data_IF_294316480498
#
_entry.id   IF_294316480498
#
_cell.length_a   1.000
_cell.length_b   1.000
_cell.length_c   1.000
_cell.angle_alpha   90.00
_cell.angle_beta   90.00
_cell.angle_gamma   90.00
#
_symmetry.space_group_name_H-M   'P 1'
#
loop_
_entity.id
_entity.type
_entity.pdbx_description
1 polymer ?
#
# COMPACT_ATOMS: atom_id res chain seq x y z
N UNK A 1 9.97 -7.68 2.76
CA UNK A 1 11.50 -8.05 3.14
C UNK A 1 12.31 -8.39 3.00
N UNK A 2 12.83 -8.88 1.32
CA UNK A 2 13.73 -8.94 0.90
C UNK A 2 14.97 -7.69 0.50
N UNK A 3 13.86 -6.59 0.05
CA UNK A 3 14.38 -5.30 0.17
C UNK A 3 14.91 -4.50 1.74
N UNK A 4 14.45 -4.99 2.42
CA UNK A 4 15.09 -4.59 3.91
C UNK A 4 16.10 -5.70 4.26
N UNK A 5 16.43 -6.64 4.14
CA UNK A 5 17.28 -7.93 4.28
C UNK A 5 18.76 -7.07 3.34
N UNK A 6 18.27 -6.68 2.36
CA UNK A 6 19.47 -5.92 1.29
C UNK A 6 19.90 -5.06 2.09
N UNK A 7 19.61 -4.15 2.85
CA UNK A 7 20.47 -2.86 3.91
C UNK A 7 20.67 -3.62 5.21
N UNK A 8 21.54 -4.66 5.12
CA UNK A 8 21.84 -5.25 6.51
C UNK A 8 21.23 -5.22 7.80
N UNK A 9 19.86 -5.06 7.42
CA UNK A 9 18.73 -4.96 8.74
C UNK A 9 18.44 -6.32 8.98
N UNK A 10 18.91 -7.33 9.97
CA UNK A 10 17.71 -8.54 10.46
C UNK A 10 16.12 -8.04 10.69
N UNK A 11 15.53 -9.35 9.97
CA UNK A 11 14.18 -8.96 9.85
C UNK A 11 13.26 -9.88 9.43
N UNK A 12 12.21 -9.84 10.11
CA UNK A 12 11.32 -11.19 10.74
C UNK A 12 10.05 -10.64 10.19
N UNK A 13 9.70 -11.63 9.08
CA UNK A 13 8.30 -11.82 8.29
C UNK A 13 7.20 -12.24 9.42
N UNK A 14 6.07 -11.81 9.76
CA UNK A 14 4.82 -12.51 10.12
C UNK A 14 3.60 -11.98 8.89
N UNK A 15 2.95 -13.53 8.40
CA UNK A 15 1.73 -13.08 7.58
C UNK A 15 1.06 -14.17 7.82
N UNK A 16 -0.15 -14.65 7.94
CA UNK A 16 -1.26 -15.66 7.99
C UNK A 16 -0.78 -16.89 6.87
N UNK A 17 -0.01 -15.94 5.69
CA UNK A 17 -0.22 -17.49 4.84
C UNK A 17 1.62 -17.56 4.50
N UNK A 18 1.72 -18.97 4.51
CA UNK A 18 3.23 -19.45 4.29
C UNK A 18 3.87 -18.89 2.79
N UNK A 19 5.51 -17.63 2.73
CA UNK A 19 5.90 -17.15 1.61
C UNK A 19 7.17 -17.53 1.90
N UNK A 20 8.00 -17.86 0.82
CA UNK A 20 9.57 -17.56 1.11
C UNK A 20 10.22 -16.21 2.13
N UNK A 21 9.39 -15.15 2.28
CA UNK A 21 9.55 -14.42 3.09
C UNK A 21 8.51 -13.87 4.45
N UNK A 22 8.40 -15.53 4.88
CA UNK A 22 7.19 -15.54 6.35
C UNK A 22 8.29 -16.47 7.02
N UNK A 23 8.91 -16.20 8.07
CA UNK A 23 9.55 -16.91 9.32
C UNK A 23 8.39 -17.09 10.25
N UNK A 24 7.08 -16.13 10.69
CA UNK A 24 6.22 -16.65 11.51
C UNK A 24 5.18 -16.77 10.75
N UNK A 25 4.15 -17.81 10.24
CA UNK A 25 3.04 -18.06 9.99
C UNK A 25 1.84 -18.07 10.74
N UNK A 26 1.26 -17.05 11.70
CA UNK A 26 0.29 -16.71 12.36
C UNK A 26 -0.03 -14.95 12.35
N UNK A 27 -1.13 -14.92 12.89
CA UNK A 27 -1.99 -13.00 12.43
C UNK A 27 -2.09 -11.93 13.28
N UNK A 28 -2.63 -11.23 13.71
CA UNK A 28 -2.95 -10.68 14.56
C UNK A 28 -3.60 -10.32 15.90
N UNK A 29 -4.60 -11.31 15.93
CA UNK A 29 -5.51 -12.28 17.00
C UNK A 29 -4.93 -12.28 18.17
N UNK A 30 -3.68 -13.23 18.66
CA UNK A 30 -3.53 -13.47 19.55
C UNK A 30 -2.24 -12.18 20.28
N UNK A 31 -2.83 -11.70 21.23
CA UNK A 31 -2.24 -10.16 22.32
C UNK A 31 -0.64 -11.15 22.69
N UNK A 32 -1.10 -11.52 23.12
CA UNK A 32 -0.54 -12.40 24.25
C UNK A 32 1.10 -12.86 23.29
N UNK A 33 0.97 -13.90 22.57
CA UNK A 33 1.84 -14.35 21.76
C UNK A 33 2.59 -13.18 20.55
N UNK A 34 1.72 -11.90 20.34
CA UNK A 34 2.18 -10.87 19.66
C UNK A 34 3.40 -10.38 20.64
N UNK A 35 2.86 -10.09 22.12
CA UNK A 35 4.07 -9.36 22.90
C UNK A 35 5.31 -10.30 23.63
N UNK A 36 4.72 -11.79 23.42
CA UNK A 36 6.00 -12.47 23.16
C UNK A 36 7.14 -12.89 22.33
N UNK A 37 6.36 -12.56 20.72
CA UNK A 37 7.11 -12.56 20.00
C UNK A 37 8.68 -11.40 19.58
N UNK A 38 7.31 -9.97 19.97
CA UNK A 38 8.59 -8.87 20.15
C UNK A 38 9.33 -8.74 21.05
N UNK A 39 8.97 -9.59 22.40
CA UNK A 39 9.92 -9.45 23.61
C UNK A 39 11.09 -10.63 23.15
N UNK A 40 10.71 -11.60 22.70
CA UNK A 40 11.97 -12.71 22.49
C UNK A 40 12.77 -12.42 21.37
N UNK A 41 12.42 -11.68 20.23
CA UNK A 41 12.77 -11.06 19.09
C UNK A 41 13.33 -9.82 19.16
N UNK A 42 13.66 -8.84 20.36
CA UNK A 42 14.24 -7.70 20.36
C UNK A 42 13.53 -7.11 19.40
N UNK A 43 12.58 -6.70 18.83
CA UNK A 43 11.85 -5.83 17.72
C UNK A 43 12.01 -4.52 18.33
N UNK A 44 12.62 -4.03 17.62
CA UNK A 44 12.83 -2.28 17.83
C UNK A 44 11.76 -1.40 16.47
N UNK A 45 11.45 -1.82 15.47
CA UNK A 45 10.96 -1.61 14.43
C UNK A 45 9.91 -2.37 13.69
N UNK A 46 8.67 -1.59 13.56
CA UNK A 46 7.77 -2.96 12.43
C UNK A 46 7.39 -2.16 12.13
N UNK A 47 7.31 -2.74 10.52
CA UNK A 47 6.64 -2.06 9.26
C UNK A 47 4.95 -3.08 9.26
N UNK A 48 4.18 -2.42 9.26
CA UNK A 48 3.10 -3.30 9.50
C UNK A 48 1.77 -2.90 7.68
N UNK A 49 2.19 -3.96 7.21
CA UNK A 49 1.45 -4.11 5.52
C UNK A 49 0.72 -4.85 5.37
N UNK A 50 0.31 -5.90 6.87
CA UNK A 50 -0.71 -6.65 7.05
C UNK A 50 -1.92 -6.10 6.81
N UNK A 51 -2.89 -7.14 6.39
CA UNK A 51 -4.79 -6.95 6.32
C UNK A 51 -5.20 -7.08 5.27
N UNK A 52 -6.12 -7.00 5.10
CA UNK A 52 -7.70 -7.39 3.59
C UNK A 52 -6.79 -5.87 2.93
N UNK A 53 -6.58 -6.10 1.76
CA UNK A 53 -5.92 -4.90 1.08
C UNK A 53 -6.75 -5.34 -0.45
N UNK A 54 -7.33 -3.84 -0.09
CA UNK A 54 -8.51 -3.06 -1.12
C UNK A 54 -9.85 -4.00 -1.12
N UNK A 55 -10.83 -2.98 -1.67
CA UNK A 55 -12.05 -2.75 -1.65
C UNK A 55 -13.07 -4.21 -2.33
N UNK A 56 -12.32 -5.01 -3.21
CA UNK A 56 -12.81 -5.88 -3.51
C UNK A 56 -12.89 -7.34 -2.52
N UNK A 57 -11.91 -7.07 -1.63
CA UNK A 57 -11.84 -8.53 -1.01
C UNK A 57 -12.49 -8.01 0.44
N UNK A 58 -13.49 -9.54 0.86
CA UNK A 58 -13.98 -9.20 1.73
C UNK A 58 -15.25 -8.40 1.79
N UNK A 59 -15.64 -8.23 0.55
CA UNK A 59 -16.29 -6.39 0.36
C UNK A 59 -17.84 -7.02 1.06
N UNK A 60 -18.16 -8.20 1.27
CA UNK A 60 -19.32 -8.89 1.72
C UNK A 60 -19.62 -9.38 3.20
N UNK A 61 -18.16 -8.95 4.00
CA UNK A 61 -17.61 -9.08 5.45
C UNK A 61 -17.24 -7.54 5.73
N UNK A 62 -17.72 -6.69 6.05
CA UNK A 62 -17.60 -6.02 6.69
C UNK A 62 -16.86 -5.90 7.95
N UNK A 63 -17.40 -6.81 8.94
CA UNK A 63 -17.25 -7.28 10.53
C UNK A 63 -15.82 -7.64 10.25
N UNK A 64 -15.70 -8.87 9.15
CA UNK A 64 -14.02 -9.25 9.22
C UNK A 64 -12.82 -8.60 8.52
N UNK A 65 -13.54 -7.59 7.69
CA UNK A 65 -12.69 -6.02 7.57
C UNK A 65 -11.79 -5.41 8.45
N UNK A 66 -13.38 -4.70 9.30
CA UNK A 66 -13.05 -4.10 10.44
C UNK A 66 -12.44 -5.00 11.72
N UNK A 67 -12.18 -6.51 11.86
CA UNK A 67 -11.55 -6.97 12.81
C UNK A 67 -10.12 -7.37 12.56
N UNK A 68 -9.53 -7.96 10.56
CA UNK A 68 -8.73 -7.99 10.08
C UNK A 68 -7.66 -6.32 10.27
N UNK A 69 -8.55 -5.25 10.03
CA UNK A 69 -7.52 -4.50 9.83
C UNK A 69 -7.35 -3.09 10.72
N UNK A 70 -8.53 -3.10 11.56
CA UNK A 70 -8.53 -2.49 12.60
C UNK A 70 -8.23 -2.84 14.34
N UNK A 71 -8.92 -3.97 14.41
CA UNK A 71 -8.97 -4.40 15.76
C UNK A 71 -7.39 -4.84 15.58
N UNK A 72 -6.80 -5.82 14.65
CA UNK A 72 -5.43 -6.58 14.48
C UNK A 72 -3.94 -5.34 14.50
N UNK A 73 -4.80 -4.20 13.58
CA UNK A 73 -3.54 -3.24 14.15
C UNK A 73 -3.45 -2.98 15.51
N UNK A 74 -4.68 -2.71 15.88
CA UNK A 74 -4.85 -1.80 17.44
C UNK A 74 -3.89 -2.80 18.03
N UNK A 75 -3.74 -4.23 18.32
CA UNK A 75 -3.29 -5.61 18.88
C UNK A 75 -1.77 -5.33 18.82
N UNK A 76 -1.60 -4.85 17.11
CA UNK A 76 -0.19 -4.94 17.33
C UNK A 76 0.22 -3.82 17.49
N UNK A 77 -0.18 -2.60 17.45
CA UNK A 77 0.02 -1.47 17.89
C UNK A 77 0.53 -1.32 19.57
N UNK A 78 -0.95 -1.81 20.38
CA UNK A 78 -0.45 -2.14 21.67
C UNK A 78 0.71 -2.88 22.13
N UNK A 79 0.54 -4.03 21.52
CA UNK A 79 1.57 -4.61 22.01
C UNK A 79 3.66 -4.69 21.31
N UNK A 80 3.10 -3.34 20.69
CA UNK A 80 4.68 -2.64 19.96
C UNK A 80 5.25 -2.16 21.13
N UNK A 81 4.05 -0.96 22.11
CA UNK A 81 4.50 -0.21 22.69
C UNK A 81 4.58 -0.83 24.04
N UNK A 82 3.75 -1.66 24.48
CA UNK A 82 4.29 -2.86 25.96
C UNK A 82 5.41 -3.32 26.08
N UNK A 83 5.86 -4.02 24.50
CA UNK A 83 7.52 -4.18 24.34
C UNK A 83 8.75 -3.78 23.68
N UNK A 84 8.02 -2.41 23.77
CA UNK A 84 10.02 -1.27 23.76
C UNK A 84 9.77 -0.71 22.33
N UNK A 85 9.11 -1.27 21.42
CA UNK A 85 9.64 -0.86 19.72
C UNK A 85 9.23 0.66 19.88
N UNK A 86 10.54 0.90 19.47
CA UNK A 86 10.66 2.44 18.79
C UNK A 86 10.05 3.53 18.18
N UNK A 87 10.13 2.10 16.80
CA UNK A 87 9.28 3.15 15.15
C UNK A 87 8.09 2.05 14.81
N UNK A 88 6.98 2.41 14.06
CA UNK A 88 5.94 1.83 13.83
C UNK A 88 5.23 2.72 12.52
N UNK A 89 5.46 2.17 11.66
CA UNK A 89 4.93 2.56 10.46
C UNK A 89 3.74 1.63 10.03
N UNK A 90 2.48 2.22 9.40
CA UNK A 90 1.23 1.45 8.83
C UNK A 90 0.98 1.93 7.86
N UNK A 91 1.41 1.04 6.78
CA UNK A 91 1.05 1.19 5.68
C UNK A 91 -0.21 1.75 5.39
N UNK A 92 -1.22 2.64 4.77
CA UNK A 92 -2.49 3.08 5.31
C UNK A 92 -2.82 3.33 3.50
N UNK A 93 -3.79 3.75 3.24
CA UNK A 93 -3.69 3.87 1.85
C UNK A 93 -4.31 4.98 1.28
N UNK A 94 -4.34 5.70 0.15
CA UNK A 94 -4.96 6.45 -0.52
C UNK A 94 -6.75 6.61 -0.41
N UNK A 95 -7.31 5.16 -0.46
CA UNK A 95 -8.54 4.84 -0.37
C UNK A 95 -9.39 5.29 1.46
N UNK A 96 -8.17 5.75 2.11
CA UNK A 96 -9.11 6.61 3.18
C UNK A 96 -9.46 7.89 2.68
N UNK A 97 -8.59 8.25 2.19
CA UNK A 97 -9.21 9.45 1.58
C UNK A 97 -10.46 9.56 0.54
N UNK A 98 -10.77 8.62 0.27
CA UNK A 98 -12.31 8.29 -0.63
C UNK A 98 -11.81 8.81 -2.09
N UNK A 99 -12.79 9.32 -2.84
CA UNK A 99 -13.03 10.19 -4.30
C UNK A 99 -12.68 11.38 -4.00
N UNK A 100 -11.57 11.92 -5.07
CA UNK A 100 -11.30 13.55 -5.02
C UNK A 100 -11.01 13.77 -6.41
N UNK A 101 -11.50 15.04 -6.63
CA UNK A 101 -11.60 15.61 -8.03
C UNK A 101 -10.61 17.08 -8.43
N UNK A 102 -9.65 16.95 -7.33
CA UNK A 102 -8.67 18.48 -7.06
C UNK A 102 -7.96 18.22 -8.16
N UNK A 103 -8.08 19.29 -9.10
CA UNK A 103 -6.92 19.77 -10.14
C UNK A 103 -5.02 20.02 -9.39
N UNK A 104 -5.31 20.48 -8.61
CA UNK A 104 -3.63 20.35 -7.36
C UNK A 104 -3.54 19.15 -6.68
N UNK A 105 -2.29 19.03 -6.25
CA UNK A 105 -1.65 17.74 -5.80
C UNK A 105 -2.93 18.40 -4.03
N UNK A 106 -3.35 17.49 -3.48
CA UNK A 106 -3.03 17.27 -2.01
C UNK A 106 -2.82 17.37 -1.20
N UNK A 107 -2.84 18.01 0.00
CA UNK A 107 -1.91 17.49 1.13
C UNK A 107 -2.30 16.49 1.95
N UNK A 108 -1.73 15.71 2.81
CA UNK A 108 -1.99 14.95 3.95
C UNK A 108 -2.63 15.37 5.16
N UNK A 109 -3.16 16.64 5.16
CA UNK A 109 -4.32 17.14 5.85
C UNK A 109 -5.48 17.24 5.02
N UNK A 110 -5.68 16.83 3.69
CA UNK A 110 -7.49 16.77 2.67
C UNK A 110 -8.44 15.68 3.99
N UNK A 111 -9.12 16.14 3.77
CA UNK A 111 -9.91 15.42 4.82
C UNK A 111 -10.45 13.95 4.14
N UNK A 112 -10.44 12.91 5.33
CA UNK A 112 -10.81 11.76 4.71
C UNK A 112 -12.06 11.54 4.80
N UNK A 113 -12.46 11.04 3.74
CA UNK A 113 -14.11 10.40 2.96
C UNK A 113 -14.15 9.21 2.58
N UNK A 114 -13.95 7.90 3.29
CA UNK A 114 -13.89 7.15 2.42
C UNK A 114 -15.43 6.52 1.86
N UNK A 115 -15.17 5.82 1.04
CA UNK A 115 -16.20 4.78 0.10
C UNK A 115 -16.22 3.70 -0.09
N UNK A 116 -15.69 3.06 0.87
CA UNK A 116 -15.70 1.17 0.86
C UNK A 116 -15.47 0.90 2.38
N UNK A 117 -15.74 0.09 2.61
CA UNK A 117 -15.41 -0.11 4.34
C UNK A 117 -13.60 -0.63 4.66
N UNK A 118 -13.26 -1.29 2.95
CA UNK A 118 -11.91 -1.12 3.44
C UNK A 118 -11.02 0.42 3.85
N UNK A 119 -11.56 1.29 2.99
CA UNK A 119 -10.97 3.15 3.03
C UNK A 119 -11.44 2.94 4.57
N UNK A 120 -12.67 2.82 4.95
CA UNK A 120 -13.55 3.75 6.51
C UNK A 120 -12.17 2.65 7.07
N UNK A 121 -11.77 1.67 7.61
CA UNK A 121 -10.87 0.37 7.75
C UNK A 121 -9.60 0.87 7.91
N UNK A 122 -8.93 1.57 6.87
CA UNK A 122 -7.45 2.72 6.95
C UNK A 122 -7.69 3.49 7.18
N UNK A 123 -9.02 4.24 7.50
CA UNK A 123 -9.18 6.21 7.66
C UNK A 123 -9.10 5.90 9.17
N UNK A 124 -9.72 4.61 10.08
CA UNK A 124 -9.73 4.40 11.61
C UNK A 124 -8.46 4.54 11.76
N UNK A 125 -7.89 3.35 11.51
CA UNK A 125 -6.51 3.52 12.02
C UNK A 125 -5.84 4.55 12.08
N UNK A 126 -6.10 5.45 10.55
CA UNK A 126 -5.02 6.66 10.81
C UNK A 126 -5.38 8.01 11.43
N UNK A 127 -7.05 7.49 11.91
CA UNK A 127 -7.32 8.46 13.34
C UNK A 127 -6.65 8.16 14.76
N UNK A 128 -7.16 6.88 14.98
CA UNK A 128 -6.04 6.26 16.02
C UNK A 128 -4.63 6.72 16.04
N UNK A 129 -4.02 6.49 15.33
CA UNK A 129 -2.77 7.09 15.06
C UNK A 129 -2.31 8.76 15.08
N UNK A 130 -3.05 9.02 14.68
CA UNK A 130 -3.48 11.00 14.76
C UNK A 130 -3.62 11.20 16.45
N UNK A 131 -4.31 10.39 17.07
CA UNK A 131 -4.85 10.24 18.52
C UNK A 131 -3.82 10.64 19.36
N UNK A 132 -2.79 9.56 19.17
CA UNK A 132 -1.92 8.88 19.40
C UNK A 132 -0.45 9.65 19.37
N UNK A 133 -0.10 10.08 18.23
CA UNK A 133 1.37 10.71 17.66
C UNK A 133 1.56 11.76 18.42
N UNK A 134 2.49 11.69 19.12
CA UNK A 134 3.70 12.77 19.75
C UNK A 134 3.24 12.32 21.15
N UNK A 135 2.46 11.40 21.86
CA UNK A 135 1.77 11.48 23.12
C UNK A 135 2.02 10.02 23.79
N UNK A 136 2.67 8.94 22.56
CA UNK A 136 3.29 8.01 23.34
C UNK A 136 4.76 7.76 22.51
N UNK A 137 5.75 7.38 23.41
CA UNK A 137 7.23 6.81 23.02
C UNK A 137 7.56 5.96 22.20
N UNK A 138 6.35 6.04 21.26
CA UNK A 138 6.44 5.05 19.57
C UNK A 138 6.58 6.64 18.98
N UNK A 139 7.51 6.28 18.17
CA UNK A 139 7.32 6.94 16.81
C UNK A 139 6.62 6.31 15.88
N UNK A 140 5.58 7.01 15.13
CA UNK A 140 4.46 6.64 14.45
C UNK A 140 4.34 7.42 13.64
N UNK A 141 4.55 6.45 11.91
CA UNK A 141 4.33 6.70 11.10
C UNK A 141 2.97 5.97 9.87
N UNK A 142 2.16 7.05 9.11
CA UNK A 142 1.57 6.52 8.22
C UNK A 142 1.95 6.62 6.65
N UNK A 143 1.97 5.64 6.04
CA UNK A 143 2.12 5.63 4.62
C UNK A 143 0.65 5.66 3.77
N UNK A 144 0.20 6.46 3.01
CA UNK A 144 -0.88 6.51 2.25
C UNK A 144 -0.79 6.16 0.67
N UNK A 145 -0.63 5.04 0.38
CA UNK A 145 0.13 4.33 -0.55
C UNK A 145 -1.28 4.12 -1.43
N UNK A 146 -0.94 4.80 -2.79
CA UNK A 146 -1.91 4.56 -3.92
C UNK A 146 -1.86 3.64 -4.55
N UNK A 147 -1.86 3.54 -5.76
CA UNK A 147 -2.30 1.52 -6.72
C UNK A 147 -0.79 0.95 -6.19
N UNK A 148 -0.57 0.56 -5.55
CA UNK A 148 0.49 0.13 -5.39
C UNK A 148 0.45 -1.75 -7.17
N UNK A 149 1.57 -2.09 -7.40
CA UNK A 149 1.14 -2.51 -8.76
C UNK A 149 2.63 -3.49 -8.33
N UNK A 150 2.95 -4.92 -9.53
CA UNK A 150 3.84 -5.12 -9.52
C UNK A 150 3.64 -6.67 -10.15
N UNK A 151 4.63 -7.67 -9.88
CA UNK A 151 4.32 -9.19 -9.62
C UNK A 151 3.82 -9.48 -8.33
N UNK A 152 3.31 -11.16 -8.26
CA UNK A 152 2.87 -11.21 -7.36
C UNK A 152 1.47 -10.79 -6.65
N UNK A 153 0.27 -9.77 -7.33
CA UNK A 153 -0.39 -9.11 -6.99
C UNK A 153 -1.15 -10.16 -7.26
N UNK A 154 -2.35 -10.70 -6.33
CA UNK A 154 -3.34 -11.17 -6.23
C UNK A 154 -4.59 -10.44 -6.45
N UNK A 155 -4.90 -9.44 -6.03
CA UNK A 155 -6.11 -8.78 -6.34
C UNK A 155 -6.27 -8.32 -7.78
N UNK A 156 -7.33 -8.22 -8.22
CA UNK A 156 -7.63 -7.67 -9.40
C UNK A 156 -7.80 -6.04 -9.39
N UNK A 157 -7.20 -5.58 -10.17
CA UNK A 157 -7.07 -3.58 -10.60
C UNK A 157 -6.84 -3.70 -11.79
N UNK A 158 -6.87 -2.09 -12.22
CA UNK A 158 -6.61 -1.61 -13.59
C UNK A 158 -5.38 -2.84 -13.84
N UNK A 159 -3.93 -2.33 -13.55
CA UNK A 159 -2.85 -2.58 -14.44
C UNK A 159 -3.26 -4.14 -14.20
N UNK A 160 -2.76 -5.22 -13.38
CA UNK A 160 -3.30 -6.27 -13.37
C UNK A 160 -4.20 -6.60 -14.62
N UNK A 161 -5.69 -6.19 -14.37
CA UNK A 161 -6.51 -6.72 -15.36
C UNK A 161 -5.71 -6.44 -16.55
N UNK A 162 -5.34 -5.19 -17.26
CA UNK A 162 -4.59 -4.81 -18.58
C UNK A 162 -3.55 -5.90 -19.18
N UNK A 163 -2.54 -6.19 -17.90
CA UNK A 163 -1.20 -6.82 -18.15
C UNK A 163 -1.85 -8.32 -18.28
N UNK A 164 -3.05 -9.08 -17.38
CA UNK A 164 -2.98 -10.59 -17.58
C UNK A 164 -3.46 -10.43 -18.57
N UNK A 165 -4.63 -9.58 -19.81
CA UNK A 165 -5.33 -9.51 -20.47
C UNK A 165 -4.53 -9.60 -21.71
N UNK A 166 -3.05 -8.28 -22.00
CA UNK A 166 -2.21 -8.99 -22.87
C UNK A 166 -1.64 -10.08 -22.92
N UNK A 167 -0.96 -10.56 -21.52
CA UNK A 167 -0.75 -11.86 -21.64
C UNK A 167 -1.30 -13.06 -22.53
N UNK A 168 -2.37 -13.09 -22.30
CA UNK A 168 -3.65 -13.70 -22.50
C UNK A 168 -4.41 -13.96 -24.05
N UNK A 169 -3.96 -12.78 -24.97
CA UNK A 169 -4.18 -12.11 -26.14
C UNK A 169 -5.54 -11.81 -26.65
N UNK A 170 -5.67 -11.52 -24.84
CA UNK A 170 -7.62 -11.18 -24.80
C UNK A 170 -7.95 -9.64 -24.64
N UNK A 171 -8.72 -9.12 -25.12
CA UNK A 171 -9.58 -7.87 -24.22
C UNK A 171 -9.59 -7.91 -23.12
N UNK A 172 -8.70 -6.39 -22.93
CA UNK A 172 -9.09 -5.91 -21.20
C UNK A 172 -10.89 -5.42 -20.65
N UNK A 173 -11.12 -5.94 -20.22
CA UNK A 173 -12.27 -5.18 -20.07
C UNK A 173 -12.15 -4.70 -18.38
N UNK A 174 -13.01 -2.95 -18.32
CA UNK A 174 -12.43 -2.31 -17.28
C UNK A 174 -13.67 -1.42 -17.12
N UNK A 175 -14.07 -0.72 -15.29
CA UNK A 175 -14.77 0.13 -15.39
C UNK A 175 -14.04 1.45 -15.79
N UNK A 176 -15.11 2.35 -15.95
CA UNK A 176 -14.39 3.96 -16.28
C UNK A 176 -13.72 4.49 -15.84
N UNK A 177 -12.76 5.20 -15.39
CA UNK A 177 -11.18 5.32 -14.73
C UNK A 177 -10.64 6.70 -15.51
N UNK A 178 -10.12 7.38 -14.40
CA UNK A 178 -9.63 8.35 -15.11
C UNK A 178 -7.68 8.15 -14.80
N UNK A 179 -7.02 9.41 -15.39
CA UNK A 179 -5.51 8.84 -15.32
C UNK A 179 -5.48 8.61 -13.30
N UNK A 180 -5.08 8.27 -12.94
CA UNK A 180 -4.41 7.39 -11.27
C UNK A 180 -2.90 7.29 -10.93
N UNK A 181 -2.73 8.06 -9.82
CA UNK A 181 -1.43 7.94 -8.96
C UNK A 181 -1.49 6.01 -9.03
N UNK A 182 -0.65 5.77 -9.63
CA UNK A 182 0.43 4.38 -9.38
C UNK A 182 1.72 4.31 -8.42
N UNK A 183 2.11 3.48 -8.02
CA UNK A 183 3.56 3.05 -7.75
C UNK A 183 4.00 1.63 -7.52
N UNK A 184 4.66 1.52 -8.15
CA UNK A 184 5.45 -0.01 -8.22
C UNK A 184 6.01 -0.67 -6.89
N UNK A 185 5.71 -2.06 -7.03
CA UNK A 185 6.15 -2.69 -5.17
C UNK A 185 7.47 -2.38 -4.56
N UNK A 186 8.02 -2.18 -5.88
CA UNK A 186 9.69 -1.57 -4.61
C UNK A 186 10.01 -0.81 -4.46
N UNK A 187 9.47 0.41 -4.57
CA UNK A 187 9.27 1.72 -5.11
C UNK A 187 8.03 1.97 -3.60
N UNK A 188 7.16 1.32 -3.22
CA UNK A 188 6.22 1.40 -1.91
C UNK A 188 7.36 0.23 -0.88
N UNK A 189 7.58 -0.44 -1.11
CA UNK A 189 8.85 -1.27 -0.25
C UNK A 189 9.75 -0.08 -0.21
N UNK A 190 10.88 0.58 -0.93
CA UNK A 190 11.58 1.38 -0.30
C UNK A 190 11.07 2.67 0.59
N UNK A 191 10.11 2.86 0.04
CA UNK A 191 9.46 4.03 0.61
C UNK A 191 9.05 4.04 2.60
N UNK A 192 8.42 2.15 2.82
CA UNK A 192 8.57 1.60 3.95
C UNK A 192 9.61 1.81 5.00
N UNK A 193 10.71 1.05 4.05
CA UNK A 193 12.13 1.13 5.02
C UNK A 193 12.28 2.51 5.40
N UNK A 194 12.35 3.39 4.30
CA UNK A 194 12.93 4.68 4.56
C UNK A 194 12.06 5.39 5.71
N UNK A 195 10.81 5.62 5.55
CA UNK A 195 10.02 6.02 6.77
C UNK A 195 10.51 5.53 7.89
N UNK A 196 10.74 4.10 8.21
CA UNK A 196 11.00 3.02 8.75
C UNK A 196 12.20 3.74 9.90
N UNK A 197 13.18 3.99 9.48
CA UNK A 197 14.53 4.27 9.62
C UNK A 197 14.90 5.93 9.66
N UNK A 198 14.13 6.49 9.37
CA UNK A 198 14.56 8.12 9.22
C UNK A 198 14.10 8.48 10.53
N UNK A 199 14.93 9.78 11.11
CA UNK A 199 15.13 10.31 12.34
C UNK A 199 14.69 11.73 12.00
N UNK A 200 13.46 12.02 10.63
CA UNK A 200 13.67 13.29 10.11
C UNK A 200 12.41 13.61 9.97
N UNK A 201 11.51 13.10 10.29
CA UNK A 201 9.92 13.10 9.65
C UNK A 201 9.35 14.05 10.49
N UNK A 202 8.56 14.59 10.06
CA UNK A 202 7.86 16.21 10.82
C UNK A 202 6.75 16.02 10.85
N UNK A 203 5.77 14.98 10.42
CA UNK A 203 4.36 14.45 10.44
C UNK A 203 3.87 13.15 10.14
N UNK A 204 2.94 13.18 10.57
CA UNK A 204 2.46 11.72 10.69
C UNK A 204 1.83 11.04 9.55
N UNK A 205 1.63 11.48 8.83
CA UNK A 205 0.98 10.97 7.96
C UNK A 205 1.38 11.31 6.41
N UNK A 206 1.91 10.05 5.21
CA UNK A 206 2.68 11.21 4.33
C UNK A 206 1.96 9.93 2.86
N UNK A 207 2.08 10.79 1.92
CA UNK A 207 1.04 9.88 0.72
C UNK A 207 2.59 9.51 -0.29
N UNK A 208 2.11 8.37 -0.76
CA UNK A 208 3.81 7.54 -1.25
C UNK A 208 2.97 7.07 -2.71
N UNK A 209 3.40 7.98 -3.79
CA UNK A 209 2.92 7.65 -5.05
C UNK A 209 4.22 8.16 -5.65
N UNK A 210 4.03 7.20 -7.18
CA UNK A 210 5.18 8.16 -8.29
C UNK A 210 4.22 9.08 -8.86
N UNK A 211 4.87 10.32 -9.56
CA UNK A 211 4.41 11.83 -9.56
C UNK A 211 3.44 11.62 -10.76
N UNK A 212 3.75 10.46 -12.16
CA UNK A 212 3.36 10.51 -12.99
C UNK A 212 1.70 10.00 -12.83
N UNK A 213 0.81 10.57 -13.27
CA UNK A 213 -0.29 9.98 -13.57
C UNK A 213 -0.60 8.81 -14.66
N UNK A 214 -1.59 7.96 -14.68
CA UNK A 214 -1.31 7.08 -15.96
C UNK A 214 -3.08 6.60 -15.98
N UNK A 215 -2.71 7.01 -17.49
CA UNK A 215 -4.51 6.22 -18.06
C UNK A 215 -4.06 4.35 -18.29
N UNK A 216 -5.55 4.00 -18.57
CA UNK A 216 -5.42 2.74 -18.80
C UNK A 216 -4.78 2.85 -20.40
N UNK A 217 -4.93 3.39 -21.06
CA UNK A 217 -4.64 3.84 -22.59
C UNK A 217 -2.43 3.70 -22.68
N UNK A 218 -2.58 4.78 -21.38
CA UNK A 218 -0.54 4.59 -21.63
C UNK A 218 -0.50 2.74 -20.86
N UNK A 219 -1.19 2.48 -19.91
CA UNK A 219 -0.97 1.02 -19.24
C UNK A 219 -0.76 0.40 -21.03
N UNK A 220 -1.98 0.04 -21.61
CA UNK A 220 -2.08 -0.35 -22.62
C UNK A 220 -1.06 -0.26 -23.71
N UNK A 221 -0.88 0.61 -24.09
CA UNK A 221 0.55 1.20 -24.98
C UNK A 221 1.63 0.61 -24.09
N UNK A 222 2.28 0.83 -23.24
CA UNK A 222 2.93 0.11 -22.61
C UNK A 222 3.36 -1.84 -22.53
N UNK A 223 2.11 -2.25 -23.07
CA UNK A 223 1.86 -3.81 -23.31
C UNK A 223 2.49 -3.75 -24.11
N UNK A 224 1.91 -2.90 -25.11
CA UNK A 224 2.26 -3.00 -26.59
C UNK A 224 3.81 -2.51 -26.96
N UNK A 225 4.40 -1.88 -26.27
CA UNK A 225 5.70 -1.34 -26.39
C UNK A 225 6.59 -2.49 -26.14
N UNK A 226 6.19 -3.72 -25.03
CA UNK A 226 6.61 -4.95 -24.61
C UNK A 226 6.40 -6.12 -25.75
N UNK A 227 5.41 -5.82 -26.67
CA UNK A 227 5.48 -6.71 -27.61
C UNK A 227 3.72 -7.80 -27.58
N UNK A 228 3.15 -7.23 -26.22
CA UNK A 228 1.91 -7.92 -26.08
C UNK A 228 0.59 -6.56 -26.60
N UNK A 229 0.28 -6.31 -27.16
CA UNK A 229 -0.67 -5.45 -27.57
C UNK A 229 -2.03 -6.11 -27.03
N UNK A 230 -3.19 -5.08 -26.56
CA UNK A 230 -4.39 -5.21 -25.77
C UNK A 230 -5.33 -4.34 -26.42
N UNK A 231 -6.58 -4.57 -26.54
CA UNK A 231 -7.41 -3.62 -26.70
C UNK A 231 -8.50 -3.58 -25.85
N UNK A 232 -8.86 -2.53 -24.90
CA UNK A 232 -9.58 -2.14 -23.99
C UNK A 232 -10.96 -2.31 -24.30
N UNK A 233 -12.11 -2.18 -23.62
CA UNK A 233 -13.39 -2.23 -23.41
C UNK A 233 -13.86 -1.63 -22.10
N UNK A 234 -14.06 -0.73 -22.13
CA UNK A 234 -14.90 0.32 -21.02
C UNK A 234 -16.03 -0.08 -20.98
N UNK A 235 -16.75 -0.05 -19.59
CA UNK A 235 -18.31 -0.45 -19.46
C UNK A 235 -18.72 0.94 -19.26
N UNK A 236 -18.77 1.81 -19.80
CA UNK A 236 -19.18 3.37 -20.12
C UNK A 236 -20.92 3.21 -19.02
N UNK A 237 -21.70 2.52 -19.16
CA UNK A 237 -22.75 2.02 -18.05
C UNK A 237 -22.31 2.29 -16.91
N UNK A 238 -20.80 2.52 -16.12
CA UNK A 238 -20.65 2.82 -14.71
C UNK A 238 -20.39 4.36 -15.03
N UNK A 239 -20.67 4.70 -13.23
CA UNK A 239 -19.56 5.62 -13.02
C UNK A 239 -18.13 6.38 -13.20
N UNK A 240 -17.55 7.33 -13.51
CA UNK A 240 -15.94 7.30 -13.61
C UNK A 240 -15.19 7.42 -12.42
N UNK A 241 -14.23 6.31 -12.00
CA UNK A 241 -13.81 6.52 -10.56
C UNK A 241 -12.66 7.27 -10.89
N UNK A 242 -12.47 8.34 -10.39
CA UNK A 242 -11.71 9.48 -10.07
C UNK A 242 -10.41 9.80 -9.09
N UNK A 243 -9.84 10.10 -9.13
CA UNK A 243 -8.73 10.72 -7.68
C UNK A 243 -7.45 11.60 -8.41
N UNK A 244 -7.41 12.71 -7.92
CA UNK A 244 -6.68 13.94 -7.96
C UNK A 244 -5.23 13.70 -7.67
N UNK A 245 -4.31 14.27 -8.04
CA UNK A 245 -3.21 14.40 -7.61
C UNK A 245 -3.03 14.20 -6.29
N UNK A 246 -1.71 13.80 -5.81
CA UNK A 246 -1.30 14.11 -4.22
C UNK A 246 -0.24 14.73 -4.33
N UNK A 247 0.32 14.78 -2.94
CA UNK A 247 1.47 15.71 -2.68
C UNK A 247 2.10 14.66 -2.20
N UNK A 248 3.56 14.30 -3.12
CA UNK A 248 4.85 13.64 -2.89
C UNK A 248 5.77 14.14 -2.43
N UNK A 249 6.05 15.64 -2.16
CA UNK A 249 7.35 15.85 -2.03
C UNK A 249 7.50 15.83 -0.19
N UNK A 250 6.46 16.03 0.40
CA UNK A 250 6.45 15.52 2.19
C UNK A 250 7.24 14.65 2.06
N UNK A 251 7.35 13.31 1.65
CA UNK A 251 8.47 12.12 2.19
C UNK A 251 9.66 12.24 1.20
N UNK A 252 9.57 13.08 0.10
CA UNK A 252 11.00 13.93 0.01
C UNK A 252 11.77 14.04 1.10
N UNK A 253 11.22 15.12 1.07
CA UNK A 253 11.68 16.37 1.96
C UNK A 253 12.02 15.75 3.17
N UNK A 254 11.18 14.75 4.36
CA UNK A 254 10.93 14.35 5.11
C UNK A 254 12.31 13.11 5.68
N UNK A 255 12.02 12.08 4.70
CA UNK A 255 13.29 10.93 5.05
C UNK A 255 13.57 10.50 3.22
N UNK A 256 13.54 11.14 2.57
CA UNK A 256 14.52 11.20 0.77
C UNK A 256 13.98 10.34 -0.13
N UNK A 257 12.59 9.85 0.26
CA UNK A 257 11.98 8.81 -0.73
C UNK A 257 11.55 9.73 -2.04
N UNK A 258 12.10 9.25 -2.92
CA UNK A 258 11.10 9.26 -4.54
C UNK A 258 10.78 8.21 -5.03
N UNK A 259 9.78 8.01 -5.58
CA UNK A 259 9.71 6.80 -6.51
C UNK A 259 10.70 7.04 -7.94
N UNK A 260 10.77 5.90 -8.22
CA UNK A 260 11.60 5.64 -9.42
C UNK A 260 11.43 4.85 -10.45
N UNK A 261 10.24 4.19 -10.45
CA UNK A 261 10.05 2.91 -11.33
C UNK A 261 8.76 3.57 -11.77
N UNK A 262 8.82 3.99 -12.96
CA UNK A 262 7.39 4.73 -13.84
C UNK A 262 7.12 3.44 -14.56
N UNK A 263 5.03 3.38 -15.06
CA UNK A 263 4.72 2.70 -15.16
C UNK A 263 5.16 2.19 -16.54
N UNK A 264 6.15 2.05 -17.44
CA UNK A 264 6.61 1.77 -18.55
C UNK A 264 7.27 0.54 -17.90
N UNK A 265 8.30 0.92 -17.04
CA UNK A 265 9.78 -0.20 -16.70
C UNK A 265 8.76 -1.11 -15.95
N UNK A 266 7.75 -0.65 -15.01
CA UNK A 266 7.00 -1.60 -14.09
C UNK A 266 6.24 -2.52 -14.89
N UNK A 267 5.66 -2.01 -15.84
CA UNK A 267 5.01 -2.77 -16.93
C UNK A 267 5.97 -3.85 -17.62
N UNK A 268 6.84 -3.69 -18.16
CA UNK A 268 8.19 -4.24 -18.88
C UNK A 268 8.36 -5.49 -17.46
N UNK A 269 8.70 -4.94 -16.24
CA UNK A 269 8.76 -6.24 -14.86
C UNK A 269 8.00 -6.93 -15.03
N UNK A 270 6.80 -6.52 -14.80
CA UNK A 270 5.82 -7.34 -14.57
C UNK A 270 5.04 -8.52 -15.69
N UNK A 271 5.43 -8.30 -17.17
CA UNK A 271 5.44 -8.96 -18.41
C UNK A 271 6.64 -10.35 -18.02
N UNK A 272 7.99 -9.87 -17.97
CA UNK A 272 9.54 -10.53 -17.34
C UNK A 272 8.79 -11.37 -16.33
N UNK A 273 8.41 -11.20 -15.58
CA UNK A 273 7.97 -11.90 -14.31
C UNK A 273 7.05 -13.07 -14.87
N UNK A 274 6.06 -12.56 -15.61
CA UNK A 274 4.89 -13.89 -15.90
C UNK A 274 5.39 -14.67 -17.20
N UNK A 275 5.87 -14.28 -17.47
CA UNK A 275 7.06 -15.49 -18.84
C UNK A 275 8.07 -15.69 -18.70
N UNK A 276 8.78 -15.95 -17.67
CA UNK A 276 9.83 -16.54 -17.03
C UNK A 276 9.01 -17.80 -16.46
#
# INVERSE_FOLDING_TARGET
>A
MFRLLATNKTAIGLDPRPSPATHVVDDLSDRVWLRDLITREKITHIIHAGGVSGPMVMADDPVGVIAINVTGSMNLLNEAMAGGVTTFVYCSSVAAIGNFYEQEPIGEDYPMWPTSTYGCSKAAVDYVLRGLWKKMPLDICSLRLTAVYGPGRTTEFTVDTIVRAALAGKPARLDPLTDWPYIYVDDAADAAIAACFSQNRKQLAYFVAHPERVTPEDIAAACRAAGYPVRLEIDTSKPIAARGPVDVEAAARDFGFRAKIGHREGIRRMIEAATR
#
